data_IF_493175429125
#
_entry.id   IF_493175429125
#
_cell.length_a   1.000
_cell.length_b   1.000
_cell.length_c   1.000
_cell.angle_alpha   90.00
_cell.angle_beta   90.00
_cell.angle_gamma   90.00
#
_symmetry.space_group_name_H-M   'P 1'
#
loop_
_entity.id
_entity.type
_entity.pdbx_description
1 polymer ?
#
# COMPACT_ATOMS: atom_id res chain seq x y z
N UNK A 1 7.33 -3.65 -4.18
CA UNK A 1 6.54 -2.49 -4.43
C UNK A 1 5.85 -2.38 -5.66
N UNK A 2 4.74 -1.92 -6.00
CA UNK A 2 4.23 -1.76 -7.05
C UNK A 2 3.57 -0.38 -7.48
N UNK A 3 3.23 0.11 -6.31
CA UNK A 3 2.70 1.69 -6.27
C UNK A 3 3.55 2.72 -6.65
N UNK A 4 3.07 3.88 -7.64
CA UNK A 4 3.86 4.35 -8.12
C UNK A 4 4.59 5.44 -6.86
N UNK A 5 3.84 5.88 -6.05
CA UNK A 5 4.13 6.35 -4.88
C UNK A 5 5.59 5.84 -4.00
N UNK A 6 5.83 4.29 -3.90
CA UNK A 6 6.84 3.60 -3.62
C UNK A 6 7.89 3.76 -4.30
N UNK A 7 7.31 3.38 -5.46
CA UNK A 7 8.73 3.51 -6.71
C UNK A 7 9.17 4.83 -7.02
N UNK A 8 8.57 6.05 -6.80
CA UNK A 8 9.63 7.49 -6.76
C UNK A 8 10.07 7.85 -5.34
N UNK A 9 9.83 7.19 -4.35
CA UNK A 9 10.23 7.87 -2.99
C UNK A 9 10.93 6.68 -2.17
N UNK A 10 12.24 7.01 -2.35
CA UNK A 10 13.07 5.63 -2.13
C UNK A 10 12.89 5.48 -0.73
N UNK A 11 12.72 6.71 0.05
CA UNK A 11 12.60 6.26 1.40
C UNK A 11 11.20 5.48 1.94
N UNK A 12 10.35 5.96 0.86
CA UNK A 12 8.89 4.86 1.53
C UNK A 12 9.30 3.04 0.54
N UNK A 13 10.25 2.98 -0.17
CA UNK A 13 10.54 1.69 -0.54
C UNK A 13 10.90 1.23 0.26
N UNK A 14 12.31 1.43 1.52
CA UNK A 14 12.91 1.10 2.48
C UNK A 14 12.11 0.99 3.16
N UNK A 15 11.14 2.06 3.84
CA UNK A 15 10.13 1.98 4.43
C UNK A 15 8.99 0.44 4.64
N UNK A 16 8.54 0.25 3.27
CA UNK A 16 7.68 -0.47 2.77
C UNK A 16 8.43 -2.05 3.03
N UNK A 17 9.64 -2.28 3.19
CA UNK A 17 10.38 -3.31 3.01
C UNK A 17 10.74 -3.64 4.67
N UNK A 18 10.41 -2.50 5.60
CA UNK A 18 10.68 -3.22 7.05
C UNK A 18 9.10 -3.30 7.50
N UNK A 19 9.18 -3.81 8.86
CA UNK A 19 8.45 -4.57 9.24
C UNK A 19 7.42 -3.42 10.28
N UNK A 20 7.89 -2.36 10.04
CA UNK A 20 7.02 -0.87 10.69
C UNK A 20 5.63 -0.87 10.16
N UNK A 21 5.15 -0.74 8.79
CA UNK A 21 4.02 -0.48 8.34
C UNK A 21 3.01 -2.25 8.23
N UNK A 22 1.96 -2.24 8.14
CA UNK A 22 1.01 -3.17 8.32
C UNK A 22 0.72 -3.40 7.12
N UNK A 23 1.41 -4.78 6.59
CA UNK A 23 0.44 -5.32 5.17
C UNK A 23 -0.55 -5.90 5.44
N UNK A 24 -1.62 -5.20 4.91
CA UNK A 24 -3.28 -5.72 4.28
C UNK A 24 -3.51 -6.57 2.82
N UNK A 25 -4.46 -7.11 3.19
CA UNK A 25 -5.12 -7.89 1.39
C UNK A 25 -5.28 -6.79 1.36
N UNK A 26 -5.52 -6.45 -0.06
CA UNK A 26 -6.34 -5.64 -1.01
C UNK A 26 -7.67 -5.92 -1.15
N UNK A 27 -8.44 -5.17 -0.20
CA UNK A 27 -9.93 -5.24 0.09
C UNK A 27 -10.27 -4.12 -0.70
N UNK A 28 -10.92 -3.91 -1.64
CA UNK A 28 -11.93 -2.37 -2.01
C UNK A 28 -12.46 -1.80 -1.17
N UNK A 29 -13.96 -3.04 -0.77
CA UNK A 29 -14.63 -1.93 0.31
C UNK A 29 -14.05 -1.38 1.35
N UNK A 30 -12.66 -1.89 1.67
CA UNK A 30 -11.83 -1.41 3.20
C UNK A 30 -10.75 -0.54 2.80
N UNK A 31 -10.31 -0.25 1.38
CA UNK A 31 -9.52 0.47 1.01
C UNK A 31 -9.58 1.75 0.34
N UNK A 32 -11.23 1.40 0.30
CA UNK A 32 -12.07 3.03 -0.34
C UNK A 32 -12.13 4.35 1.07
N UNK A 33 -12.51 3.33 2.26
CA UNK A 33 -12.81 4.49 3.44
C UNK A 33 -11.14 4.02 4.29
N UNK A 34 -10.33 3.33 4.06
CA UNK A 34 -8.81 3.90 4.49
C UNK A 34 -8.49 5.63 4.40
N UNK A 35 -8.81 5.99 5.32
CA UNK A 35 -8.06 7.47 5.79
C UNK A 35 -6.55 7.25 5.72
N UNK A 36 -5.59 8.07 4.66
CA UNK A 36 -4.38 8.32 4.66
C UNK A 36 -4.07 9.59 5.27
N UNK A 37 -2.87 9.90 5.85
CA UNK A 37 -2.05 10.74 6.35
C UNK A 37 -1.66 11.24 4.86
N UNK A 38 -1.00 12.97 4.03
CA UNK A 38 -0.55 13.31 2.85
C UNK A 38 0.59 13.61 3.45
N UNK A 39 0.83 13.69 4.75
CA UNK A 39 2.38 14.53 4.89
C UNK A 39 3.10 13.36 5.39
N UNK A 40 2.99 11.98 6.16
CA UNK A 40 3.54 11.03 6.64
C UNK A 40 3.81 9.54 6.15
N UNK A 41 4.30 9.11 6.52
CA UNK A 41 4.61 8.00 5.48
C UNK A 41 3.19 6.53 6.19
N UNK A 42 2.97 5.49 5.08
CA UNK A 42 1.70 4.92 5.17
C UNK A 42 1.78 3.73 6.71
N UNK A 43 0.97 4.36 7.26
CA UNK A 43 0.95 3.39 7.94
C UNK A 43 0.34 2.12 7.56
N UNK A 44 -0.26 1.89 7.20
CA UNK A 44 -0.75 0.74 6.08
C UNK A 44 -0.46 0.43 4.64
N UNK A 45 0.18 -0.53 4.23
CA UNK A 45 0.20 -0.54 2.94
C UNK A 45 -1.17 -2.11 2.30
N UNK A 46 -1.65 -2.24 1.37
CA UNK A 46 -2.65 -3.08 0.83
C UNK A 46 -1.77 -4.02 -0.60
N UNK A 47 -1.67 -5.19 -0.02
CA UNK A 47 -1.13 -5.90 -0.92
C UNK A 47 -1.94 -6.64 -1.71
N UNK A 48 -1.94 -6.64 -3.31
CA UNK A 48 -2.41 -7.22 -4.07
C UNK A 48 -1.77 -8.62 -4.48
N UNK A 49 -2.14 -9.50 -4.67
CA UNK A 49 -1.43 -10.63 -4.90
C UNK A 49 -1.38 -11.09 -6.64
N UNK A 50 -2.27 -10.39 -7.10
CA UNK A 50 -2.05 -10.03 -9.17
C UNK A 50 -2.95 -9.08 -9.02
N UNK A 51 -2.75 -8.21 -10.31
CA UNK A 51 -3.46 -7.38 -10.87
C UNK A 51 -4.91 -7.99 -11.55
N UNK A 52 -5.05 -8.53 -11.89
CA UNK A 52 -6.32 -9.04 -12.29
C UNK A 52 -7.06 -9.41 -11.45
N UNK A 53 -6.41 -10.39 -9.85
CA UNK A 53 -6.83 -10.27 -8.71
C UNK A 53 -7.46 -9.06 -8.21
N UNK A 54 -6.69 -7.64 -8.42
CA UNK A 54 -6.98 -6.59 -7.94
C UNK A 54 -8.25 -5.32 -8.86
N UNK A 55 -8.13 -6.51 -10.35
CA UNK A 55 -9.56 -5.60 -11.10
C UNK A 55 -10.87 -6.25 -10.64
N UNK A 56 -11.05 -7.80 -10.77
CA UNK A 56 -12.15 -8.66 -10.34
C UNK A 56 -12.56 -8.24 -8.98
N UNK A 57 -11.79 -7.41 -8.15
CA UNK A 57 -12.18 -7.18 -6.73
C UNK A 57 -13.14 -5.67 -6.58
#
# INVERSE_FOLDING_TARGET
>A
AYGAGLLSSFGELQYCLTDTPKLKEFEPQVTAEQKYPITEYQPVYFVANSFESAKEK
#
